data_IF_391361151861
#
_entry.id   IF_391361151861
#
_cell.length_a   1.000
_cell.length_b   1.000
_cell.length_c   1.000
_cell.angle_alpha   90.00
_cell.angle_beta   90.00
_cell.angle_gamma   90.00
#
_symmetry.space_group_name_H-M   'P 1'
#
loop_
_entity.id
_entity.type
_entity.pdbx_description
1 polymer ?
#
# COMPACT_ATOMS: atom_id res chain seq x y z
N UNK A 1 9.40 -22.95 -39.07
CA UNK A 1 8.58 -23.05 -38.34
C UNK A 1 9.08 -22.07 -37.28
N UNK A 2 7.68 -21.43 -37.33
CA UNK A 2 7.66 -20.23 -36.23
C UNK A 2 7.60 -20.49 -34.63
N UNK A 3 8.56 -20.21 -34.01
CA UNK A 3 8.54 -20.71 -32.52
C UNK A 3 6.93 -20.47 -32.01
N UNK A 4 6.65 -21.28 -31.28
CA UNK A 4 5.66 -21.40 -31.10
C UNK A 4 5.22 -20.70 -29.94
N UNK A 5 4.66 -19.80 -29.45
CA UNK A 5 4.51 -18.42 -28.62
C UNK A 5 4.29 -19.86 -27.05
N UNK A 6 4.58 -19.28 -25.83
CA UNK A 6 4.28 -19.95 -24.41
C UNK A 6 2.84 -19.35 -24.29
N UNK A 7 2.15 -20.57 -23.42
CA UNK A 7 1.03 -20.08 -23.18
C UNK A 7 0.79 -18.87 -22.35
N UNK A 8 2.30 -18.54 -21.53
CA UNK A 8 2.25 -17.01 -20.61
C UNK A 8 2.18 -16.08 -21.79
N UNK A 9 3.17 -15.81 -23.18
CA UNK A 9 2.92 -14.82 -23.89
C UNK A 9 1.43 -15.01 -24.88
N UNK A 10 0.80 -15.95 -24.34
CA UNK A 10 -0.40 -16.11 -25.45
C UNK A 10 -1.42 -14.99 -24.59
N UNK A 11 -1.36 -15.36 -23.17
CA UNK A 11 -2.29 -14.76 -22.32
C UNK A 11 -1.92 -13.11 -21.90
N UNK A 12 -0.81 -12.65 -22.16
CA UNK A 12 -0.59 -11.61 -21.73
C UNK A 12 -0.99 -10.71 -22.98
N UNK A 13 -0.22 -11.13 -24.37
CA UNK A 13 -0.99 -10.63 -25.89
C UNK A 13 -2.64 -10.51 -25.54
N UNK A 14 -3.48 -11.57 -25.39
CA UNK A 14 -4.99 -11.19 -25.17
C UNK A 14 -5.13 -10.14 -23.89
N UNK A 15 -4.58 -10.23 -22.77
CA UNK A 15 -5.30 -8.89 -22.17
C UNK A 15 -4.82 -7.76 -22.26
N UNK A 16 -3.95 -7.40 -23.15
CA UNK A 16 -3.32 -6.31 -23.59
C UNK A 16 -2.24 -5.68 -22.22
N UNK A 17 -2.24 -4.03 -22.64
CA UNK A 17 -1.19 -3.29 -21.71
C UNK A 17 -3.03 -1.73 -21.13
N UNK A 18 -3.35 -1.98 -20.19
CA UNK A 18 -4.39 -1.45 -19.51
C UNK A 18 -3.36 -0.14 -18.61
N UNK A 19 -3.41 1.31 -19.46
CA UNK A 19 -2.65 2.07 -19.12
C UNK A 19 -3.57 3.35 -17.94
N UNK A 20 -4.79 3.08 -17.81
CA UNK A 20 -5.37 3.63 -16.64
C UNK A 20 -4.94 3.34 -15.33
N UNK A 21 -4.48 2.12 -14.98
CA UNK A 21 -4.06 1.27 -13.87
C UNK A 21 -2.49 2.03 -13.45
N UNK A 22 -2.03 1.85 -12.18
CA UNK A 22 -1.19 2.49 -11.61
C UNK A 22 0.00 1.39 -12.28
N UNK A 23 1.13 1.57 -12.45
CA UNK A 23 2.04 0.76 -12.87
C UNK A 23 2.26 -0.89 -11.63
N UNK A 24 2.19 -0.70 -10.58
CA UNK A 24 1.84 -1.32 -9.69
C UNK A 24 1.28 -2.97 -9.59
N UNK A 25 -0.02 -1.82 -10.04
CA UNK A 25 -1.19 -2.53 -9.69
C UNK A 25 -1.29 -3.79 -11.35
N UNK A 26 -0.39 -3.22 -12.67
CA UNK A 26 -0.36 -3.67 -13.76
C UNK A 26 0.60 -4.73 -14.00
N UNK A 27 1.97 -4.38 -13.16
CA UNK A 27 2.87 -5.91 -12.81
C UNK A 27 2.43 -6.96 -12.29
N UNK A 28 1.83 -6.56 -10.90
CA UNK A 28 0.49 -7.59 -10.51
C UNK A 28 0.22 -8.56 -11.03
N UNK A 29 -0.55 -7.55 -12.00
CA UNK A 29 -2.08 -8.08 -13.07
C UNK A 29 -1.22 -9.46 -13.90
N UNK A 30 0.20 -8.71 -14.73
CA UNK A 30 0.71 -9.69 -15.30
C UNK A 30 1.87 -10.40 -14.90
N UNK A 31 2.24 -10.35 -12.93
CA UNK A 31 2.79 -11.42 -12.82
C UNK A 31 1.39 -12.73 -12.50
N UNK A 32 1.18 -12.57 -11.90
CA UNK A 32 -0.45 -13.47 -11.56
C UNK A 32 -0.97 -14.06 -13.45
N UNK A 33 -1.23 -13.37 -14.22
CA UNK A 33 -1.28 -14.19 -15.36
C UNK A 33 -0.35 -15.00 -15.64
N UNK A 34 0.98 -14.98 -15.89
CA UNK A 34 2.01 -15.51 -16.28
C UNK A 34 1.99 -16.98 -15.54
N UNK A 35 1.59 -16.37 -13.98
CA UNK A 35 1.81 -17.62 -13.14
C UNK A 35 0.92 -19.11 -13.50
N UNK A 36 -0.26 -17.99 -13.76
CA UNK A 36 -1.96 -19.00 -14.10
C UNK A 36 -1.59 -19.72 -15.66
N UNK A 37 -0.90 -19.01 -16.72
CA UNK A 37 -0.87 -19.61 -17.47
C UNK A 37 0.27 -20.75 -17.65
N UNK A 38 1.15 -20.25 -16.96
CA UNK A 38 2.21 -21.59 -16.51
C UNK A 38 2.21 -22.83 -15.79
N UNK A 39 1.06 -22.26 -14.86
CA UNK A 39 0.28 -23.49 -13.89
C UNK A 39 -0.31 -24.69 -15.03
N UNK A 40 -1.40 -24.10 -15.89
CA UNK A 40 -2.41 -24.82 -16.72
C UNK A 40 -1.18 -25.09 -17.30
N UNK A 41 -0.17 -24.92 -18.42
CA UNK A 41 0.73 -25.37 -19.26
C UNK A 41 1.57 -26.91 -18.27
N UNK A 42 1.86 -26.27 -17.50
CA UNK A 42 2.42 -27.88 -16.87
C UNK A 42 1.49 -28.97 -16.18
N UNK A 43 0.58 -27.94 -15.94
CA UNK A 43 -0.33 -29.50 -15.10
C UNK A 43 -1.07 -29.78 -16.18
N UNK A 44 -1.95 -29.33 -17.55
CA UNK A 44 -2.67 -29.77 -18.41
C UNK A 44 -2.04 -29.91 -19.75
N UNK A 45 -0.56 -29.62 -20.68
CA UNK A 45 -0.38 -29.59 -21.34
C UNK A 45 -1.08 -28.71 -22.58
N UNK A 46 -1.33 -27.73 -21.52
CA UNK A 46 -2.23 -26.46 -22.52
C UNK A 46 -1.63 -25.66 -23.82
N UNK A 47 -1.70 -25.62 -25.22
CA UNK A 47 -0.86 -25.00 -25.63
C UNK A 47 -1.37 -24.06 -26.24
N UNK A 48 -2.83 -23.47 -26.18
CA UNK A 48 -3.47 -22.79 -26.16
C UNK A 48 -4.60 -22.31 -25.27
N UNK A 49 -4.34 -21.08 -25.19
CA UNK A 49 -5.46 -19.92 -23.88
C UNK A 49 -6.27 -19.98 -24.34
N UNK A 50 -6.80 -20.48 -25.73
CA UNK A 50 -8.49 -20.29 -26.11
C UNK A 50 -9.01 -21.46 -25.58
N UNK A 51 -8.36 -22.68 -25.66
CA UNK A 51 -8.66 -23.84 -24.82
C UNK A 51 -8.96 -23.78 -23.39
N UNK A 52 -8.79 -22.86 -22.64
CA UNK A 52 -9.43 -22.55 -21.61
C UNK A 52 -10.72 -23.16 -21.05
N UNK A 53 -10.64 -24.03 -20.07
CA UNK A 53 -12.07 -24.96 -19.43
C UNK A 53 -12.22 -24.67 -17.81
N UNK A 54 -13.27 -24.71 -17.16
CA UNK A 54 -13.64 -24.39 -15.96
C UNK A 54 -12.89 -25.59 -15.14
N UNK A 55 -12.59 -26.75 -15.67
CA UNK A 55 -11.69 -28.06 -14.64
C UNK A 55 -10.73 -27.23 -14.97
N UNK A 56 -9.91 -26.38 -15.22
CA UNK A 56 -8.32 -25.80 -15.14
C UNK A 56 -8.37 -24.56 -14.41
N UNK A 57 -9.34 -24.11 -14.13
CA UNK A 57 -9.17 -22.73 -13.15
C UNK A 57 -9.69 -23.63 -11.62
N UNK A 58 -10.80 -24.52 -11.66
CA UNK A 58 -10.97 -25.26 -9.86
C UNK A 58 -9.10 -25.94 -9.58
N UNK A 59 -8.70 -26.40 -10.45
CA UNK A 59 -7.38 -27.23 -10.18
C UNK A 59 -6.73 -26.17 -9.86
N UNK A 60 -6.25 -24.94 -9.98
CA UNK A 60 -5.63 -24.11 -10.22
C UNK A 60 -6.16 -23.16 -8.44
N UNK A 61 -7.28 -23.09 -8.33
CA UNK A 61 -7.79 -22.64 -6.96
C UNK A 61 -7.40 -24.03 -6.04
N UNK A 62 -7.34 -25.06 -6.50
CA UNK A 62 -7.07 -25.92 -5.68
C UNK A 62 -6.27 -25.92 -4.93
N UNK A 63 -4.80 -25.68 -6.09
CA UNK A 63 -3.52 -25.62 -5.94
C UNK A 63 -2.96 -24.41 -4.97
N UNK A 64 -3.71 -23.66 -4.91
CA UNK A 64 -3.71 -22.04 -4.05
C UNK A 64 -3.98 -22.41 -2.47
N UNK A 65 -5.25 -23.39 -2.32
CA UNK A 65 -5.19 -23.70 -0.94
C UNK A 65 -4.54 -24.51 -0.78
N UNK A 66 -3.88 -25.62 -1.44
CA UNK A 66 -2.64 -26.52 -0.84
C UNK A 66 -1.42 -25.87 -0.33
N UNK A 67 -1.11 -24.75 -1.08
CA UNK A 67 -0.10 -23.61 -1.17
C UNK A 67 -0.41 -23.15 0.21
N UNK A 68 -1.49 -23.27 0.64
CA UNK A 68 -1.95 -22.13 1.61
C UNK A 68 -1.83 -20.67 2.02
N UNK A 69 -2.05 -20.09 0.22
CA UNK A 69 -2.41 -18.69 0.07
C UNK A 69 -3.14 -17.83 1.02
N UNK A 70 -2.89 -16.93 1.32
CA UNK A 70 -3.97 -15.83 1.73
C UNK A 70 -4.97 -15.49 1.14
N UNK A 71 -6.38 -15.36 1.73
CA UNK A 71 -7.69 -15.30 0.74
C UNK A 71 -7.39 -13.70 0.06
N UNK A 72 -6.43 -12.35 0.39
CA UNK A 72 -6.64 -11.41 -0.69
C UNK A 72 -5.57 -12.00 -1.21
N UNK A 73 -4.65 -13.03 -1.43
CA UNK A 73 -3.46 -13.32 -2.02
C UNK A 73 -3.95 -14.05 -3.61
N UNK A 74 -5.24 -14.97 -3.15
CA UNK A 74 -5.92 -15.79 -3.99
C UNK A 74 -7.05 -15.40 -4.71
N UNK A 75 -7.86 -13.70 -4.13
CA UNK A 75 -8.68 -13.13 -4.87
C UNK A 75 -7.69 -12.26 -5.80
N UNK A 76 -6.77 -11.80 -5.46
CA UNK A 76 -6.03 -11.18 -6.68
C UNK A 76 -5.40 -11.57 -7.38
N UNK A 77 -5.22 -13.38 -7.69
CA UNK A 77 -5.01 -14.08 -8.27
C UNK A 77 -6.31 -14.57 -9.80
N UNK A 78 -7.20 -15.01 -8.85
CA UNK A 78 -8.57 -15.17 -9.67
C UNK A 78 -8.95 -13.51 -10.38
N UNK A 79 -8.60 -12.47 -9.58
CA UNK A 79 -8.60 -11.27 -11.01
C UNK A 79 -7.93 -11.28 -11.92
N UNK A 80 -6.64 -11.85 -12.19
CA UNK A 80 -5.96 -12.34 -13.61
C UNK A 80 -6.90 -13.39 -13.89
N UNK A 81 -6.95 -14.15 -13.40
CA UNK A 81 -7.69 -15.55 -14.04
C UNK A 81 -8.98 -15.01 -14.83
N UNK A 82 -9.79 -14.10 -14.16
CA UNK A 82 -10.88 -13.60 -14.71
C UNK A 82 -11.13 -12.88 -16.13
N UNK A 83 -9.99 -11.74 -15.77
CA UNK A 83 -8.56 -10.73 -16.88
C UNK A 83 -8.72 -11.79 -18.05
N UNK A 84 -8.22 -12.86 -17.98
CA UNK A 84 -7.80 -14.22 -19.42
C UNK A 84 -9.26 -14.33 -19.82
N UNK A 85 -9.97 -14.84 -18.99
CA UNK A 85 -11.35 -15.69 -19.44
C UNK A 85 -11.95 -14.33 -19.88
N UNK A 86 -12.18 -13.12 -19.79
CA UNK A 86 -13.14 -12.46 -20.52
C UNK A 86 -11.67 -11.67 -21.60
N UNK A 87 -11.15 -12.07 -21.81
CA UNK A 87 -10.20 -11.50 -23.01
C UNK A 87 -10.29 -12.30 -24.25
N UNK A 88 -10.59 -13.75 -23.92
CA UNK A 88 -10.70 -14.36 -25.00
C UNK A 88 -12.24 -14.90 -25.16
N UNK A 89 -13.19 -14.03 -24.48
CA UNK A 89 -14.65 -14.06 -24.78
C UNK A 89 -15.42 -15.66 -24.13
N UNK A 90 -14.34 -16.40 -22.98
CA UNK A 90 -15.12 -16.96 -22.05
C UNK A 90 -15.54 -17.02 -20.46
N UNK A 91 -15.77 -16.15 -20.23
CA UNK A 91 -16.44 -15.08 -19.01
C UNK A 91 -17.13 -16.09 -18.25
N UNK A 92 -17.73 -16.99 -18.87
CA UNK A 92 -19.09 -18.09 -18.07
C UNK A 92 -18.08 -18.94 -17.61
N UNK A 93 -16.60 -19.23 -18.05
CA UNK A 93 -16.02 -20.73 -17.20
C UNK A 93 -15.34 -20.00 -15.81
N UNK A 94 -15.51 -18.92 -15.56
CA UNK A 94 -15.01 -18.38 -14.23
C UNK A 94 -16.44 -17.88 -13.61
N UNK A 95 -16.52 -18.65 -12.10
CA UNK A 95 -17.61 -17.82 -11.27
C UNK A 95 -17.35 -16.70 -10.96
N UNK A 96 -18.61 -15.43 -10.81
CA UNK A 96 -17.82 -14.31 -10.71
C UNK A 96 -17.82 -14.01 -9.67
N UNK A 97 -17.59 -14.76 -8.19
CA UNK A 97 -17.74 -14.57 -6.48
C UNK A 97 -16.62 -15.57 -6.77
N UNK A 98 -15.81 -14.82 -5.42
CA UNK A 98 -14.68 -15.51 -4.96
C UNK A 98 -15.15 -16.68 -3.86
N UNK A 99 -16.41 -16.30 -3.28
CA UNK A 99 -16.80 -17.21 -1.87
C UNK A 99 -17.15 -18.53 -2.71
N UNK A 100 -17.86 -18.74 -4.37
CA UNK A 100 -17.67 -19.71 -4.83
C UNK A 100 -16.50 -21.05 -4.83
N UNK A 101 -15.21 -20.46 -4.76
CA UNK A 101 -13.88 -20.93 -4.34
C UNK A 101 -13.70 -21.13 -3.27
N UNK A 102 -14.49 -20.99 -2.28
CA UNK A 102 -13.87 -21.05 -0.80
C UNK A 102 -12.90 -19.64 -0.67
N UNK A 103 -13.04 -18.80 -1.32
CA UNK A 103 -12.15 -17.34 -1.14
C UNK A 103 -12.82 -16.43 -0.06
N UNK A 104 -12.66 -16.91 0.85
CA UNK A 104 -13.46 -15.71 1.87
C UNK A 104 -12.51 -14.37 2.53
N UNK A 105 -12.53 -13.13 1.51
CA UNK A 105 -11.56 -12.39 2.46
C UNK A 105 -12.38 -11.42 3.47
N UNK A 106 -11.84 -11.18 4.41
CA UNK A 106 -12.06 -10.01 5.50
C UNK A 106 -11.52 -8.84 5.09
N UNK A 107 -12.44 -7.74 5.05
CA UNK A 107 -11.61 -6.26 4.85
C UNK A 107 -11.73 -5.47 6.37
N UNK A 108 -11.95 -6.45 7.30
CA UNK A 108 -12.38 -5.56 8.67
C UNK A 108 -10.54 -6.55 9.30
N UNK A 109 -9.95 -5.68 9.54
CA UNK A 109 -8.50 -6.62 10.26
C UNK A 109 -7.37 -5.44 11.06
N UNK A 110 -8.41 -4.60 12.14
CA UNK A 110 -8.09 -3.56 12.31
C UNK A 110 -6.57 -4.28 13.01
N UNK A 111 -4.89 -2.92 13.20
CA UNK A 111 -3.89 -3.65 13.72
C UNK A 111 -3.98 -2.83 14.75
N UNK A 112 -3.47 -3.51 15.76
CA UNK A 112 -2.55 -3.02 17.52
C UNK A 112 -1.79 -3.08 16.77
N UNK A 113 -1.13 -1.44 17.12
CA UNK A 113 0.47 -0.69 17.91
C UNK A 113 1.03 -1.07 19.07
N UNK A 114 2.16 -1.67 19.00
CA UNK A 114 2.56 -2.41 19.99
C UNK A 114 3.77 -0.94 20.48
N UNK A 115 2.92 -0.57 21.15
CA UNK A 115 3.51 0.85 22.01
C UNK A 115 4.86 1.30 22.16
N UNK A 116 5.45 0.10 22.90
CA UNK A 116 6.77 -0.27 23.44
C UNK A 116 7.68 -0.58 22.66
N UNK A 117 7.44 -1.11 21.63
CA UNK A 117 8.33 -1.48 20.97
C UNK A 117 8.39 -0.43 19.52
N UNK A 118 7.37 0.58 19.57
CA UNK A 118 6.94 1.30 18.00
C UNK A 118 8.39 2.55 18.85
N UNK A 119 8.07 2.56 20.37
CA UNK A 119 9.36 3.87 20.70
C UNK A 119 10.42 3.02 20.77
N UNK A 120 10.85 1.64 20.70
CA UNK A 120 12.22 1.39 20.52
C UNK A 120 12.51 1.52 18.88
N UNK A 121 12.16 1.59 18.28
CA UNK A 121 12.10 1.21 16.63
C UNK A 121 12.63 3.27 16.84
N UNK A 122 11.63 4.20 17.03
CA UNK A 122 12.07 5.30 16.81
C UNK A 122 13.24 5.99 17.56
N UNK A 123 13.51 5.05 18.72
CA UNK A 123 15.01 5.85 19.25
C UNK A 123 16.10 5.28 18.55
N UNK A 124 15.95 3.83 17.86
CA UNK A 124 16.97 3.46 16.74
C UNK A 124 17.07 4.33 15.84
N UNK A 125 15.91 5.11 14.91
CA UNK A 125 16.00 5.93 14.19
C UNK A 125 16.77 7.18 14.39
N UNK A 126 16.35 7.68 15.78
CA UNK A 126 16.82 8.68 16.45
C UNK A 126 18.17 8.64 16.48
N UNK A 127 18.65 7.36 16.99
CA UNK A 127 20.22 6.88 17.34
C UNK A 127 20.94 7.49 15.88
N UNK A 128 20.33 7.16 14.49
CA UNK A 128 20.84 7.21 13.40
C UNK A 128 20.82 8.80 12.90
N UNK A 129 19.70 9.48 13.16
CA UNK A 129 19.37 10.81 12.71
C UNK A 129 20.29 11.58 13.46
N UNK A 130 20.65 11.77 14.45
CA UNK A 130 21.79 12.34 15.45
C UNK A 130 22.81 11.99 14.81
N UNK A 131 23.30 10.95 14.14
CA UNK A 131 24.44 11.16 13.93
C UNK A 131 24.62 11.48 12.19
N UNK A 132 23.60 11.99 11.63
CA UNK A 132 23.38 12.91 10.28
C UNK A 132 23.05 11.77 8.97
N UNK A 133 22.25 10.73 9.87
CA UNK A 133 22.21 9.81 8.17
C UNK A 133 21.08 10.51 7.99
N UNK A 134 20.98 11.22 6.66
CA UNK A 134 20.15 11.59 5.69
C UNK A 134 18.65 10.76 5.36
N UNK A 135 18.74 9.55 5.59
CA UNK A 135 17.58 8.36 5.55
C UNK A 135 16.95 8.33 6.24
N UNK A 136 17.77 8.67 8.07
CA UNK A 136 17.22 8.21 9.47
C UNK A 136 16.24 10.17 9.15
N UNK A 137 16.80 10.84 9.33
CA UNK A 137 16.28 12.40 9.38
C UNK A 137 14.84 12.33 8.36
N UNK A 138 15.20 11.90 7.42
CA UNK A 138 13.94 11.47 6.66
C UNK A 138 12.70 10.63 7.06
N UNK A 139 13.27 9.50 7.67
CA UNK A 139 12.50 8.20 8.42
C UNK A 139 11.62 9.28 9.54
N UNK A 140 12.28 9.56 10.04
CA UNK A 140 11.89 10.67 11.57
C UNK A 140 10.77 11.56 11.11
N UNK A 141 11.11 12.67 10.36
CA UNK A 141 10.09 13.44 9.95
C UNK A 141 8.73 12.84 9.23
N UNK A 142 8.97 11.94 8.33
CA UNK A 142 8.03 11.13 7.96
C UNK A 142 6.87 10.44 9.06
N UNK A 143 7.59 9.63 10.15
CA UNK A 143 7.16 9.22 11.10
C UNK A 143 6.13 9.86 12.05
N UNK A 144 6.32 11.56 12.36
CA UNK A 144 6.05 12.18 13.15
C UNK A 144 4.68 12.56 12.36
N UNK A 145 5.14 12.95 11.01
CA UNK A 145 3.80 12.93 10.02
C UNK A 145 2.75 11.91 9.85
N UNK A 146 3.18 10.56 10.04
CA UNK A 146 2.04 9.30 10.15
C UNK A 146 1.52 9.43 11.67
N UNK A 147 2.39 9.79 12.95
CA UNK A 147 1.63 9.56 14.19
C UNK A 147 0.73 10.88 14.15
N UNK A 148 1.20 12.13 13.82
CA UNK A 148 0.64 12.99 14.56
C UNK A 148 -0.90 13.29 13.09
N UNK A 149 -1.01 12.83 12.08
CA UNK A 149 -1.63 12.93 10.95
C UNK A 149 -2.24 11.90 10.30
N UNK A 150 -1.86 10.55 10.82
CA UNK A 150 -2.97 9.21 10.36
C UNK A 150 -2.00 9.40 8.29
N UNK A 151 -0.66 9.88 8.05
CA UNK A 151 -0.39 9.86 6.90
C UNK A 151 -0.25 8.65 6.38
N UNK A 152 -0.66 7.93 4.77
CA UNK A 152 0.31 6.99 4.38
C UNK A 152 1.32 7.19 4.29
N UNK A 153 2.48 5.84 4.69
CA UNK A 153 3.78 6.06 4.37
C UNK A 153 4.36 6.55 3.29
N UNK A 154 3.98 6.67 2.24
CA UNK A 154 4.06 7.31 1.08
C UNK A 154 3.42 8.96 0.84
N UNK A 155 2.42 9.23 1.62
CA UNK A 155 1.96 10.47 1.79
C UNK A 155 2.58 11.33 3.03
N UNK A 156 3.15 10.89 3.39
CA UNK A 156 4.48 11.13 4.66
C UNK A 156 5.75 11.19 3.83
N UNK A 157 6.19 10.60 2.96
CA UNK A 157 7.32 11.59 2.05
C UNK A 157 7.21 12.48 1.28
N UNK A 158 6.07 12.82 0.81
CA UNK A 158 5.37 13.92 -0.09
C UNK A 158 5.14 15.20 0.04
N UNK A 159 4.26 14.80 1.57
CA UNK A 159 3.75 15.89 2.40
C UNK A 159 4.88 16.69 2.68
N UNK A 160 5.63 17.89 2.50
CA UNK A 160 6.42 18.66 3.22
C UNK A 160 5.74 20.39 3.06
N UNK A 161 5.25 20.21 2.74
CA UNK A 161 4.20 21.90 1.85
C UNK A 161 3.61 22.47 2.61
N UNK A 162 4.36 23.29 3.56
CA UNK A 162 3.29 23.93 4.68
C UNK A 162 3.22 25.36 4.36
N UNK A 163 1.66 25.82 4.90
CA UNK A 163 1.38 27.29 4.86
C UNK A 163 1.04 27.64 6.25
N UNK A 164 1.44 29.11 6.65
CA UNK A 164 0.69 29.71 7.55
C UNK A 164 0.19 30.70 7.19
N UNK A 165 -1.23 30.97 7.79
CA UNK A 165 -2.38 31.86 7.48
C UNK A 165 -3.23 31.70 9.20
N UNK A 166 -3.22 33.38 9.40
CA UNK A 166 -3.42 34.12 10.71
C UNK A 166 -3.24 33.30 11.70
N UNK A 167 -1.38 32.79 11.93
CA UNK A 167 -0.81 32.44 12.94
C UNK A 167 -1.34 30.62 13.15
N UNK A 168 -1.98 30.21 12.37
CA UNK A 168 -1.86 28.61 12.05
C UNK A 168 -1.26 28.01 11.00
N UNK A 169 -0.29 26.70 11.32
CA UNK A 169 0.13 25.50 10.10
C UNK A 169 -0.77 24.96 9.99
N UNK A 170 -1.01 24.94 8.28
CA UNK A 170 -1.78 23.93 7.03
C UNK A 170 -0.64 23.02 6.90
N UNK A 171 -0.51 21.62 6.78
CA UNK A 171 -0.12 20.50 6.02
C UNK A 171 -0.66 20.41 4.74
N UNK A 172 0.25 20.57 3.65
CA UNK A 172 -0.49 20.18 1.88
C UNK A 172 -0.13 18.58 1.91
N UNK A 173 -1.15 18.15 2.48
CA UNK A 173 -1.11 16.53 2.09
C UNK A 173 -1.37 16.12 0.13
N UNK A 174 -0.43 16.07 -0.34
CA UNK A 174 -0.27 15.52 -1.48
C UNK A 174 -0.92 13.94 -1.82
N UNK A 175 -2.10 13.58 -2.49
CA UNK A 175 -2.54 12.15 -2.23
C UNK A 175 -1.81 11.15 -3.23
N UNK A 176 -1.61 9.92 -2.01
CA UNK A 176 -1.11 8.94 -2.56
C UNK A 176 -2.30 7.85 -3.31
N UNK A 177 -2.32 7.10 -4.38
CA UNK A 177 -2.99 5.99 -4.77
C UNK A 177 -4.57 6.32 -4.45
N UNK A 178 -5.40 7.14 -5.35
CA UNK A 178 -6.68 7.39 -4.78
C UNK A 178 -6.90 7.60 -3.53
N UNK A 179 -5.45 8.60 -3.03
CA UNK A 179 -5.86 9.51 -1.83
C UNK A 179 -5.81 10.70 -2.84
N UNK A 180 -7.20 11.62 -1.72
CA UNK A 180 -7.37 13.38 -2.18
C UNK A 180 -6.47 13.88 -1.77
N UNK A 181 -5.84 15.09 -2.40
CA UNK A 181 -5.48 15.96 -2.14
C UNK A 181 -5.82 16.61 -1.12
N UNK A 182 -5.72 17.14 0.32
CA UNK A 182 -6.09 17.34 1.11
C UNK A 182 -5.27 18.65 2.38
N UNK A 183 -6.04 19.36 2.73
CA UNK A 183 -5.30 20.38 4.02
C UNK A 183 -5.40 20.05 5.38
N UNK A 184 -4.29 19.89 6.04
CA UNK A 184 -4.06 19.48 7.47
C UNK A 184 -4.54 20.46 8.63
N UNK A 185 -4.77 20.51 9.09
CA UNK A 185 -4.37 21.78 10.30
C UNK A 185 -3.68 20.98 11.51
N UNK A 186 -2.58 21.71 12.03
CA UNK A 186 -2.13 21.58 12.86
C UNK A 186 -2.15 22.13 13.95
N UNK A 187 -2.95 21.94 14.83
CA UNK A 187 -3.87 21.75 16.06
C UNK A 187 -3.49 21.32 17.59
N UNK A 188 -2.61 20.81 17.76
CA UNK A 188 -1.84 19.65 19.09
C UNK A 188 -0.30 20.18 18.40
N UNK A 189 -0.04 20.21 19.90
CA UNK A 189 1.69 20.48 20.14
C UNK A 189 2.38 19.25 19.06
N UNK A 190 1.95 17.96 19.12
CA UNK A 190 2.58 17.48 18.86
C UNK A 190 2.52 17.08 16.77
N UNK A 191 1.43 17.86 16.37
CA UNK A 191 1.41 17.77 15.27
C UNK A 191 1.98 19.59 14.49
N UNK A 192 1.94 20.43 15.49
CA UNK A 192 2.96 21.71 15.30
C UNK A 192 4.56 21.03 15.21
N UNK A 193 4.82 20.64 15.98
CA UNK A 193 6.61 20.15 16.30
C UNK A 193 6.41 18.88 14.77
N UNK A 194 5.55 18.26 14.73
CA UNK A 194 5.76 17.42 13.29
C UNK A 194 5.94 18.12 12.03
N UNK A 195 5.16 19.36 12.16
CA UNK A 195 5.38 20.03 10.65
C UNK A 195 6.61 21.02 10.85
N UNK A 196 6.77 21.57 11.98
CA UNK A 196 8.53 22.00 12.10
C UNK A 196 9.74 21.37 11.95
N UNK A 197 9.57 20.36 12.40
CA UNK A 197 10.27 18.73 11.70
C UNK A 197 10.63 18.52 10.44
N UNK A 198 9.44 18.78 9.67
CA UNK A 198 9.78 18.48 8.45
C UNK A 198 9.94 19.71 7.37
N UNK A 199 9.98 20.75 7.93
CA UNK A 199 10.31 21.93 7.55
C UNK A 199 11.99 21.92 7.42
N UNK A 200 12.66 21.56 8.79
CA UNK A 200 13.95 21.45 9.26
C UNK A 200 14.41 20.33 8.11
N UNK A 201 13.97 18.78 8.62
CA UNK A 201 14.32 18.31 7.60
C UNK A 201 14.59 18.62 5.76
N UNK A 202 13.84 19.23 5.39
CA UNK A 202 13.69 19.38 4.32
C UNK A 202 14.70 20.49 3.55
N UNK A 203 15.15 21.37 4.95
CA UNK A 203 16.78 21.94 4.92
C UNK A 203 18.00 21.37 4.61
N UNK A 204 17.67 20.30 5.31
CA UNK A 204 18.55 19.42 5.95
C UNK A 204 19.12 18.87 4.79
N UNK A 205 18.06 18.08 4.57
CA UNK A 205 18.48 16.61 3.10
C UNK A 205 17.98 16.95 1.92
N UNK A 206 16.56 17.86 1.76
CA UNK A 206 16.19 18.44 0.54
C UNK A 206 16.63 18.90 -0.69
N UNK A 207 18.50 19.39 -0.51
CA UNK A 207 19.02 19.91 -1.38
C UNK A 207 18.37 21.33 -2.35
N UNK A 208 17.47 21.94 -1.65
CA UNK A 208 16.48 23.10 -1.87
C UNK A 208 15.24 22.73 -2.54
N UNK A 209 14.77 21.59 -2.50
CA UNK A 209 13.72 20.97 -3.54
C UNK A 209 12.39 21.32 -2.25
N UNK A 210 12.67 21.87 -0.94
CA UNK A 210 11.27 21.50 -0.16
C UNK A 210 10.72 20.66 -0.10
N UNK A 211 11.33 19.25 -0.54
CA UNK A 211 10.72 18.11 0.44
C UNK A 211 12.10 17.65 1.51
N UNK A 212 11.52 16.36 1.60
CA UNK A 212 12.32 15.87 2.88
C UNK A 212 12.73 14.53 2.32
N UNK A 213 12.80 14.20 1.25
CA UNK A 213 13.78 12.89 0.35
C UNK A 213 15.02 14.06 0.15
N UNK A 214 15.84 13.17 0.61
CA UNK A 214 17.82 13.38 -0.07
C UNK A 214 17.30 13.87 -1.50
N UNK A 215 18.18 14.79 -1.77
CA UNK A 215 18.36 15.14 -3.34
C UNK A 215 18.59 14.58 -4.40
N UNK A 216 19.48 13.19 -4.11
CA UNK A 216 19.57 12.04 -4.69
C UNK A 216 18.93 11.26 -4.79
N UNK A 217 17.64 11.12 -4.68
CA UNK A 217 16.42 10.45 -4.68
C UNK A 217 15.44 10.54 -5.23
N UNK A 218 14.85 9.26 -5.76
CA UNK A 218 13.87 9.64 -6.77
C UNK A 218 12.61 8.97 -5.09
N UNK A 219 11.29 9.26 -5.35
CA UNK A 219 11.03 9.21 -4.47
C UNK A 219 10.28 7.45 -4.25
N UNK A 220 10.40 6.89 -4.93
CA UNK A 220 10.74 5.10 -5.08
C UNK A 220 11.38 5.20 -4.46
N UNK A 221 13.31 4.87 -4.73
CA UNK A 221 14.12 4.87 -3.29
C UNK A 221 13.81 5.06 -2.30
N UNK A 222 13.19 7.05 -2.13
CA UNK A 222 13.02 7.40 -1.09
C UNK A 222 11.99 6.33 0.03
N UNK A 223 11.08 6.04 -1.02
CA UNK A 223 10.09 4.93 -0.24
C UNK A 223 10.74 3.42 0.40
N UNK A 224 11.13 3.12 -0.55
CA UNK A 224 12.45 1.91 -0.19
C UNK A 224 13.26 1.93 0.89
N UNK A 225 13.86 3.14 1.00
CA UNK A 225 14.80 3.18 1.75
C UNK A 225 13.94 3.47 3.60
N UNK A 226 12.80 4.29 3.09
CA UNK A 226 12.28 4.85 4.57
C UNK A 226 11.79 2.84 5.00
N UNK A 227 11.26 2.30 4.04
CA UNK A 227 10.85 0.86 4.57
C UNK A 227 11.96 -0.31 4.88
N UNK A 228 12.86 -0.02 4.38
CA UNK A 228 14.14 -0.81 4.99
C UNK A 228 15.33 -0.07 6.46
N UNK A 229 14.92 0.95 6.71
CA UNK A 229 15.20 1.43 7.41
C UNK A 229 14.37 1.32 9.02
N UNK A 230 13.42 1.66 8.56
CA UNK A 230 12.41 1.17 9.47
C UNK A 230 12.01 -0.54 10.14
N UNK A 231 12.80 -1.16 8.90
CA UNK A 231 12.09 -2.98 9.31
C UNK A 231 14.02 -3.30 9.77
N UNK A 232 15.20 -2.31 9.28
CA UNK A 232 16.50 -2.79 10.38
C UNK A 232 16.37 -2.11 11.25
N UNK A 233 15.56 -0.91 11.97
CA UNK A 233 14.99 -0.58 13.63
C UNK A 233 14.03 -1.60 14.25
N UNK A 234 13.63 -2.95 13.82
CA UNK A 234 12.45 -3.60 14.17
C UNK A 234 11.36 -3.28 13.86
N UNK A 235 11.14 -2.16 12.99
CA UNK A 235 9.41 -2.02 12.22
C UNK A 235 8.93 -2.71 11.56
N UNK A 236 8.01 -3.80 11.93
CA UNK A 236 7.48 -4.91 11.63
C UNK A 236 6.48 -5.39 11.63
N UNK A 237 5.52 -6.24 10.46
CA UNK A 237 4.02 -6.05 11.13
C UNK A 237 3.82 -7.07 12.05
N UNK A 238 4.88 -8.08 12.12
CA UNK A 238 4.70 -9.59 13.22
C UNK A 238 5.04 -8.90 14.61
N UNK A 239 5.97 -7.80 14.67
CA UNK A 239 6.11 -7.00 16.02
C UNK A 239 5.15 -5.78 16.35
N UNK A 240 3.93 -5.71 15.56
CA UNK A 240 2.82 -4.55 15.77
C UNK A 240 3.49 -3.47 15.46
N UNK A 241 4.34 -2.98 14.96
CA UNK A 241 5.06 -1.37 14.27
C UNK A 241 5.26 -1.61 13.01
N UNK A 242 4.59 -1.65 11.94
CA UNK A 242 4.37 -1.41 10.99
C UNK A 242 3.48 -0.29 10.33
N UNK A 243 4.65 0.53 9.81
CA UNK A 243 4.06 2.22 9.68
C UNK A 243 2.41 2.14 9.32
N UNK A 244 1.81 1.30 9.01
CA UNK A 244 0.27 1.33 8.47
C UNK A 244 -0.44 1.04 10.10
N UNK A 245 -0.05 0.82 10.83
CA UNK A 245 -0.51 0.37 11.87
C UNK A 245 -0.41 2.06 12.64
N UNK A 246 0.21 2.54 12.42
CA UNK A 246 0.09 4.46 13.30
C UNK A 246 -0.84 4.97 12.79
N UNK A 247 -1.60 4.27 11.52
CA UNK A 247 -2.65 4.85 10.78
C UNK A 247 -4.07 4.60 11.58
N UNK A 248 -3.91 3.47 12.33
CA UNK A 248 -5.02 2.76 12.78
C UNK A 248 -5.37 3.29 14.00
N UNK A 249 -4.23 3.39 14.49
CA UNK A 249 -3.93 4.27 15.80
C UNK A 249 -4.58 5.65 15.81
N UNK A 250 -4.58 6.32 15.21
CA UNK A 250 -4.68 7.54 14.62
C UNK A 250 -6.32 7.51 14.58
N UNK A 251 -6.79 6.91 14.10
CA UNK A 251 -8.27 6.71 13.48
C UNK A 251 -8.67 6.63 14.57
N UNK A 252 -8.16 5.92 15.39
CA UNK A 252 -9.05 5.23 16.94
C UNK A 252 -9.04 6.05 17.96
N UNK A 253 -8.05 6.74 18.02
CA UNK A 253 -8.25 7.84 18.52
C UNK A 253 -8.50 9.27 18.73
N UNK A 254 -8.73 9.53 17.31
CA UNK A 254 -9.68 10.18 17.06
C UNK A 254 -11.07 9.89 16.84
N UNK A 255 -11.19 8.84 16.90
CA UNK A 255 -12.57 8.39 17.21
C UNK A 255 -13.18 8.32 19.18
N UNK A 256 -12.22 7.88 19.65
CA UNK A 256 -12.36 8.18 21.19
C UNK A 256 -12.53 9.32 21.96
N UNK A 257 -11.92 10.34 20.70
CA UNK A 257 -11.79 11.86 21.38
C UNK A 257 -13.66 12.30 20.41
N UNK A 258 -14.05 11.31 20.12
CA UNK A 258 -15.90 12.10 19.78
C UNK A 258 -15.60 12.55 18.60
N UNK A 259 -14.41 12.35 17.72
CA UNK A 259 -14.30 12.86 16.23
C UNK A 259 -15.21 12.40 15.56
N UNK A 260 -16.41 13.42 14.83
CA UNK A 260 -17.42 12.91 13.61
C UNK A 260 -16.36 11.60 12.24
N UNK A 261 -16.91 10.57 12.09
CA UNK A 261 -16.48 9.89 11.13
C UNK A 261 -16.39 10.45 10.11
N UNK A 262 -17.18 11.85 9.71
CA UNK A 262 -17.06 12.26 8.09
C UNK A 262 -15.27 13.40 8.66
N UNK A 263 -15.05 13.63 9.25
CA UNK A 263 -13.96 14.11 9.76
C UNK A 263 -12.60 13.30 9.31
N UNK A 264 -12.82 11.92 10.52
CA UNK A 264 -11.53 11.28 10.22
C UNK A 264 -11.80 11.01 8.95
N UNK A 265 -12.47 10.97 8.05
CA UNK A 265 -12.31 10.11 6.87
C UNK A 265 -12.15 11.37 6.09
N UNK A 266 -12.06 12.23 6.05
CA UNK A 266 -11.46 13.80 5.71
C UNK A 266 -10.36 13.89 5.59
N UNK A 267 -9.72 14.03 6.80
CA UNK A 267 -8.64 13.79 7.54
C UNK A 267 -8.00 12.74 7.04
N UNK A 268 -8.07 11.28 7.05
CA UNK A 268 -7.52 10.26 6.64
C UNK A 268 -7.52 10.13 4.63
N UNK A 269 -8.32 11.04 4.22
CA UNK A 269 -8.32 11.16 2.55
C UNK A 269 -8.97 10.12 2.09
N UNK A 270 -10.13 9.52 2.45
CA UNK A 270 -10.82 8.06 2.33
C UNK A 270 -12.29 8.84 1.76
N UNK A 271 -12.95 8.07 0.86
CA UNK A 271 -13.70 8.55 -0.16
C UNK A 271 -14.89 8.37 0.49
N UNK A 272 -15.19 7.03 1.37
CA UNK A 272 -15.91 6.28 1.64
C UNK A 272 -15.97 5.72 2.97
N UNK A 273 -17.15 5.76 3.80
CA UNK A 273 -17.44 5.30 5.53
C UNK A 273 -16.75 3.74 5.22
N UNK A 274 -17.14 2.86 4.16
CA UNK A 274 -16.69 1.69 4.71
C UNK A 274 -15.15 1.19 4.18
N UNK A 275 -14.53 2.17 4.12
CA UNK A 275 -13.12 2.49 4.15
C UNK A 275 -12.84 2.65 5.68
N UNK A 276 -13.35 3.31 6.80
CA UNK A 276 -13.24 3.44 8.13
C UNK A 276 -13.39 1.87 8.77
N UNK A 277 -14.76 1.46 8.28
CA UNK A 277 -14.62 0.63 9.34
C UNK A 277 -13.39 -0.75 9.88
N UNK A 278 -12.94 -0.23 8.43
CA UNK A 278 -11.48 -1.19 8.54
C UNK A 278 -10.41 -0.97 9.49
N UNK A 279 -10.24 0.27 10.06
CA UNK A 279 -9.66 0.79 11.05
C UNK A 279 -10.49 0.74 12.33
N UNK A 280 -11.78 1.13 12.84
CA UNK A 280 -12.49 0.98 13.59
C UNK A 280 -13.30 -0.10 14.62
N UNK A 281 -13.65 -0.81 13.70
CA UNK A 281 -14.16 -2.49 14.28
C UNK A 281 -13.67 -3.48 14.45
N UNK A 282 -13.89 -3.92 15.54
CA UNK A 282 -13.02 -5.36 16.14
C UNK A 282 -13.77 -6.56 15.25
#
# INVERSE_FOLDING_TARGET
MGKQRSLASQALARIGKDWSKSSLTREKLLSNTKEFANYVAKAFGLERIDNLKPGHIKSYVESMHERQLSAPTMADKMTAVRTIACSIGKQNIVERHNAAYGIERSRINPQVVDHDRLMEVREKVEAKASQGDRVALMVRAADGLRASFGLRAKESLMSSKVEIRDGRLFLQVEGAKGGRPRELEARTEGQIRAVQEVAETARAVGSGTGRIIPGNMTLKQAYDAQRNLWRQCGGTRACGTNMHGERHGYARERDAEGAARSAILSELGHGEDRSLSAYLEK
#
